data_IF_142070712224
#
_entry.id   IF_142070712224
#
_cell.length_a   1.000
_cell.length_b   1.000
_cell.length_c   1.000
_cell.angle_alpha   90.00
_cell.angle_beta   90.00
_cell.angle_gamma   90.00
#
_symmetry.space_group_name_H-M   'P 1'
#
loop_
_entity.id
_entity.type
_entity.pdbx_description
1 polymer ?
#
# COMPACT_ATOMS: atom_id res chain seq x y z
N UNK A 1 -43.76 4.57 -5.76
CA UNK A 1 -43.19 5.56 -4.63
C UNK A 1 -41.81 4.70 -3.73
N UNK A 2 -40.34 4.79 -3.88
CA UNK A 2 -39.56 4.60 -3.84
C UNK A 2 -39.12 5.16 -2.44
N UNK A 3 -39.33 4.20 -1.06
CA UNK A 3 -39.22 5.03 0.05
C UNK A 3 -37.62 4.46 0.24
N UNK A 4 -36.64 5.94 -0.28
CA UNK A 4 -35.29 6.16 0.04
C UNK A 4 -35.35 5.60 1.55
N UNK A 5 -34.04 3.97 2.21
CA UNK A 5 -33.53 4.11 3.20
C UNK A 5 -33.14 5.91 3.41
N UNK A 6 -33.21 6.30 5.13
CA UNK A 6 -32.81 7.20 4.58
C UNK A 6 -30.98 6.57 5.45
N UNK A 7 -30.41 6.61 4.23
CA UNK A 7 -29.08 6.20 4.83
C UNK A 7 -28.37 7.47 5.26
N UNK A 8 -27.83 7.31 6.57
CA UNK A 8 -26.31 8.07 7.04
C UNK A 8 -25.76 8.22 6.53
N UNK A 9 -26.05 9.52 5.61
CA UNK A 9 -24.93 10.06 4.81
C UNK A 9 -23.66 10.88 5.45
N UNK A 10 -22.96 11.24 5.17
CA UNK A 10 -21.67 11.43 5.83
C UNK A 10 -21.81 12.79 6.33
N UNK A 11 -22.89 13.77 5.02
CA UNK A 11 -23.24 15.25 5.39
C UNK A 11 -24.03 15.29 6.45
N UNK A 12 -25.32 13.94 6.53
CA UNK A 12 -25.54 14.11 8.00
C UNK A 12 -24.93 13.62 9.23
N UNK A 13 -24.03 12.67 9.43
CA UNK A 13 -23.11 12.92 9.92
C UNK A 13 -22.57 14.08 10.65
N UNK A 14 -21.78 14.44 9.85
CA UNK A 14 -21.06 16.04 10.00
C UNK A 14 -21.85 16.91 10.87
N UNK A 15 -23.22 17.00 10.54
CA UNK A 15 -24.31 17.90 10.95
C UNK A 15 -24.68 17.49 12.52
N UNK A 16 -24.27 16.35 13.03
CA UNK A 16 -24.83 16.01 14.20
C UNK A 16 -23.35 16.32 14.58
N UNK A 17 -22.57 16.07 14.67
CA UNK A 17 -20.76 15.63 15.50
C UNK A 17 -20.00 16.94 14.16
N UNK A 18 -20.40 18.51 14.68
CA UNK A 18 -19.85 19.48 14.13
C UNK A 18 -18.81 20.10 14.74
N UNK A 19 -18.07 19.34 15.64
CA UNK A 19 -16.74 19.66 16.44
C UNK A 19 -15.82 19.16 15.95
N UNK A 20 -14.57 19.78 15.55
CA UNK A 20 -13.54 19.15 15.30
C UNK A 20 -12.24 18.87 15.86
N UNK A 21 -11.31 17.93 16.43
CA UNK A 21 -10.20 17.76 16.43
C UNK A 21 -9.23 17.61 15.10
N UNK A 22 -7.93 18.00 15.21
CA UNK A 22 -7.05 18.22 13.76
C UNK A 22 -5.86 17.59 14.14
N UNK A 23 -5.24 16.00 13.51
CA UNK A 23 -4.12 15.63 14.30
C UNK A 23 -3.65 15.60 12.38
N UNK A 24 -2.17 16.48 12.73
CA UNK A 24 -1.54 16.90 11.65
C UNK A 24 -0.79 15.86 11.05
N UNK A 25 -0.97 15.03 10.07
CA UNK A 25 -0.60 13.64 9.67
C UNK A 25 -1.42 13.06 8.55
N UNK A 26 -1.16 12.73 7.73
CA UNK A 26 -1.78 12.01 6.43
C UNK A 26 -1.23 10.73 6.53
N UNK A 27 0.44 10.36 7.04
CA UNK A 27 0.75 9.34 7.24
C UNK A 27 0.00 8.03 8.01
N UNK A 28 0.15 6.83 7.67
CA UNK A 28 -0.34 5.90 7.88
C UNK A 28 -0.06 5.90 9.45
N UNK A 29 -0.83 4.97 10.62
CA UNK A 29 -0.89 4.58 11.74
C UNK A 29 -0.09 2.94 11.79
N UNK A 30 0.97 3.06 12.86
CA UNK A 30 1.11 1.41 12.83
C UNK A 30 -0.73 0.68 13.44
N UNK A 31 -0.28 -0.51 13.91
CA UNK A 31 -1.72 -0.79 14.04
C UNK A 31 -1.94 -0.35 15.66
N UNK A 32 -0.74 -0.20 16.67
CA UNK A 32 -0.69 0.08 17.42
C UNK A 32 -1.08 1.28 17.75
N UNK A 33 -0.71 2.45 17.08
CA UNK A 33 -1.29 3.38 17.13
C UNK A 33 -2.43 4.30 16.66
N UNK A 34 -2.85 3.45 15.64
CA UNK A 34 -4.29 3.00 15.45
C UNK A 34 -5.43 2.92 16.28
N UNK A 35 -5.18 1.89 17.20
CA UNK A 35 -5.73 1.17 18.26
C UNK A 35 -5.28 2.16 19.61
N UNK A 36 -5.11 2.96 19.77
CA UNK A 36 -4.45 3.86 20.74
C UNK A 36 -5.71 5.23 20.47
N UNK A 37 -5.72 5.96 19.47
CA UNK A 37 -6.47 6.59 18.82
C UNK A 37 -7.79 6.29 19.19
N UNK A 38 -8.27 5.22 18.50
CA UNK A 38 -9.60 4.57 18.59
C UNK A 38 -10.08 4.44 19.73
N UNK A 39 -8.87 4.23 20.40
CA UNK A 39 -9.49 3.95 22.20
C UNK A 39 -9.38 5.77 22.94
N UNK A 40 -8.62 6.57 22.31
CA UNK A 40 -8.82 7.78 22.87
C UNK A 40 -9.98 8.48 22.65
N UNK A 41 -10.35 8.11 21.55
CA UNK A 41 -11.89 8.73 20.67
C UNK A 41 -12.80 8.13 21.83
N UNK A 42 -12.86 6.81 21.89
CA UNK A 42 -14.31 5.90 22.39
C UNK A 42 -13.63 6.79 23.32
N UNK A 43 -13.00 7.25 24.66
CA UNK A 43 -13.41 7.52 25.81
C UNK A 43 -13.80 8.54 26.33
N UNK A 44 -13.01 9.70 24.74
CA UNK A 44 -13.53 10.95 24.99
C UNK A 44 -15.15 11.00 24.62
N UNK A 45 -15.76 10.37 23.20
CA UNK A 45 -16.84 10.16 22.89
C UNK A 45 -17.80 9.70 23.98
N UNK A 46 -17.49 8.66 24.99
CA UNK A 46 -18.31 7.84 25.57
C UNK A 46 -19.62 7.30 25.02
N UNK A 47 -20.33 7.62 25.45
CA UNK A 47 -22.15 6.96 25.02
C UNK A 47 -22.12 8.00 23.33
N UNK A 48 -21.36 9.30 23.30
CA UNK A 48 -22.36 9.46 21.88
C UNK A 48 -21.16 9.16 20.76
N UNK A 49 -21.65 9.36 19.20
CA UNK A 49 -21.30 9.59 18.33
C UNK A 49 -19.76 10.22 17.99
N UNK A 50 -18.70 9.46 17.15
CA UNK A 50 -17.90 10.43 17.00
C UNK A 50 -17.53 10.05 15.04
N UNK A 51 -16.65 10.50 14.43
CA UNK A 51 -16.59 10.41 13.29
C UNK A 51 -15.01 10.47 12.97
N UNK A 52 -14.51 9.78 11.66
CA UNK A 52 -13.43 10.21 11.61
C UNK A 52 -13.20 10.54 9.98
N UNK A 53 -12.90 11.25 9.72
CA UNK A 53 -12.33 11.82 8.28
C UNK A 53 -11.24 12.21 7.48
N UNK A 54 -10.88 11.89 6.73
CA UNK A 54 -9.30 12.72 6.41
C UNK A 54 -9.92 14.09 5.67
N UNK A 55 -9.01 14.66 6.23
CA UNK A 55 -9.13 16.45 5.71
C UNK A 55 -9.07 16.52 4.38
N UNK A 56 -10.06 18.19 3.96
CA UNK A 56 -10.24 18.31 2.62
C UNK A 56 -10.09 19.22 2.46
N UNK A 57 -9.51 20.27 1.52
CA UNK A 57 -8.90 21.31 1.58
C UNK A 57 -8.24 22.08 2.58
N UNK A 58 -9.12 23.14 3.50
CA UNK A 58 -8.18 23.60 4.21
C UNK A 58 -7.32 23.10 5.50
N UNK A 59 -8.35 21.66 5.22
CA UNK A 59 -7.29 20.43 6.31
C UNK A 59 -6.71 19.55 5.50
N UNK A 60 -6.28 19.80 4.22
CA UNK A 60 -5.04 18.78 3.58
C UNK A 60 -3.72 18.50 4.54
N UNK A 61 -3.60 17.31 5.39
CA UNK A 61 -2.79 17.22 5.57
C UNK A 61 -2.85 16.47 7.25
N UNK A 62 -4.24 16.79 7.52
CA UNK A 62 -4.98 16.13 9.00
C UNK A 62 -5.85 15.26 8.24
N UNK A 63 -5.45 14.57 9.51
CA UNK A 63 -6.96 13.65 10.15
C UNK A 63 -8.25 14.21 10.94
N UNK A 64 -8.93 14.10 10.41
CA UNK A 64 -9.70 14.98 11.54
C UNK A 64 -11.38 14.29 12.38
N UNK A 65 -11.17 14.64 13.41
CA UNK A 65 -11.84 13.88 14.41
C UNK A 65 -13.16 14.74 14.53
N UNK A 66 -14.65 14.29 14.43
CA UNK A 66 -15.51 14.93 14.45
C UNK A 66 -16.41 14.06 15.96
N UNK A 67 -16.79 15.31 16.24
CA UNK A 67 -17.44 15.15 18.12
C UNK A 67 -18.52 15.91 18.06
N UNK A 68 -19.78 15.53 18.97
CA UNK A 68 -20.64 16.06 18.73
C UNK A 68 -21.10 17.11 20.14
N UNK A 69 -19.90 17.22 20.78
CA UNK A 69 -19.97 18.66 21.97
C UNK A 69 -18.29 19.25 21.89
N UNK A 70 -18.18 20.75 21.65
CA UNK A 70 -17.11 21.44 21.75
C UNK A 70 -16.17 20.58 22.69
N UNK A 71 -16.64 20.57 24.09
CA UNK A 71 -16.14 19.57 24.86
C UNK A 71 -15.21 18.81 24.78
N UNK A 72 -15.70 18.04 23.89
CA UNK A 72 -15.11 16.46 23.77
C UNK A 72 -14.05 16.62 22.51
N UNK A 73 -14.39 17.45 21.40
CA UNK A 73 -13.42 18.23 19.88
C UNK A 73 -11.96 18.42 20.96
N UNK A 74 -12.37 19.43 22.00
CA UNK A 74 -11.08 20.13 22.62
C UNK A 74 -10.43 19.20 23.93
N UNK A 75 -11.26 18.29 24.32
CA UNK A 75 -10.56 16.94 25.01
C UNK A 75 -9.96 16.37 23.93
N UNK A 76 -10.13 15.60 22.80
CA UNK A 76 -9.80 15.26 21.95
C UNK A 76 -8.22 15.54 21.66
N UNK A 77 -8.17 17.45 21.11
CA UNK A 77 -7.24 18.23 20.77
C UNK A 77 -6.05 17.64 21.82
N UNK A 78 -6.44 18.29 22.93
CA UNK A 78 -5.59 17.89 24.60
C UNK A 78 -5.12 16.71 24.38
N UNK A 79 -5.61 15.96 24.30
CA UNK A 79 -4.70 14.09 24.02
C UNK A 79 -4.01 14.33 22.48
N UNK A 80 -4.40 14.55 21.77
CA UNK A 80 -3.53 14.59 20.26
C UNK A 80 -2.13 15.52 21.15
N UNK A 81 -1.86 16.64 21.38
CA UNK A 81 -0.77 17.66 21.55
C UNK A 81 -0.13 16.77 22.93
N UNK A 82 -0.49 15.98 23.70
CA UNK A 82 0.26 15.52 24.73
C UNK A 82 0.62 13.87 24.77
N UNK A 83 0.21 13.25 23.52
CA UNK A 83 0.49 12.19 23.72
C UNK A 83 1.32 11.60 22.58
N UNK A 84 2.13 12.95 21.78
CA UNK A 84 3.11 12.74 20.48
C UNK A 84 2.88 11.82 19.40
N UNK A 85 1.36 11.45 19.12
CA UNK A 85 0.67 10.62 18.24
C UNK A 85 1.36 11.26 16.80
N UNK A 86 1.22 12.52 16.79
CA UNK A 86 1.30 13.17 15.54
C UNK A 86 2.38 13.01 15.62
N UNK A 87 3.38 12.58 16.14
CA UNK A 87 5.04 12.73 15.44
C UNK A 87 5.75 10.94 15.92
N UNK A 88 4.79 10.45 15.92
CA UNK A 88 5.15 9.08 15.89
C UNK A 88 6.15 8.44 14.41
N UNK A 89 6.93 7.72 14.56
CA UNK A 89 7.34 7.06 13.33
C UNK A 89 6.30 6.14 12.57
N UNK A 90 6.50 6.59 10.98
CA UNK A 90 5.34 5.60 9.83
C UNK A 90 6.04 4.44 10.31
N UNK A 91 4.66 3.63 9.91
CA UNK A 91 5.02 1.84 9.39
C UNK A 91 5.74 1.88 8.51
N UNK A 92 6.60 0.76 8.65
CA UNK A 92 7.02 0.31 7.19
C UNK A 92 6.56 0.08 6.20
N UNK A 93 6.04 0.75 5.08
CA UNK A 93 5.73 0.48 3.94
C UNK A 93 6.46 -0.16 2.78
N UNK A 94 6.10 -1.51 3.12
CA UNK A 94 7.14 -2.61 2.55
C UNK A 94 8.53 -2.51 2.01
N UNK A 95 8.89 -3.14 1.44
CA UNK A 95 10.59 -3.15 1.66
C UNK A 95 11.44 -2.01 0.88
N UNK A 96 12.46 -2.17 2.16
CA UNK A 96 13.34 -0.63 1.59
C UNK A 96 14.04 -0.93 0.02
N UNK A 97 14.16 0.08 -0.56
CA UNK A 97 15.08 0.18 -1.23
C UNK A 97 16.50 -0.63 -1.56
N UNK A 98 17.03 -0.86 -0.39
CA UNK A 98 18.00 -1.24 -0.09
C UNK A 98 17.67 -3.05 0.04
N UNK A 99 16.98 -3.51 0.70
CA UNK A 99 16.25 -4.47 0.69
C UNK A 99 15.60 -5.20 -0.83
N UNK A 100 15.12 -3.89 -1.67
CA UNK A 100 14.50 -4.75 -2.49
C UNK A 100 15.98 -5.19 -3.56
N UNK A 101 17.11 -3.95 -3.27
CA UNK A 101 18.04 -4.47 -3.87
C UNK A 101 18.77 -5.57 -3.63
N UNK A 102 18.76 -6.14 -2.91
CA UNK A 102 19.24 -7.37 -2.37
C UNK A 102 18.65 -8.65 -2.60
N UNK A 103 17.21 -8.53 -2.42
CA UNK A 103 16.40 -9.53 -2.79
C UNK A 103 16.74 -9.45 -4.69
N UNK A 104 16.84 -8.63 -5.64
CA UNK A 104 17.46 -8.58 -6.98
C UNK A 104 18.59 -9.01 -6.73
N UNK A 105 19.39 -8.95 -6.09
CA UNK A 105 20.76 -9.62 -6.36
C UNK A 105 20.79 -11.07 -5.76
N UNK A 106 20.35 -11.55 -4.84
CA UNK A 106 19.77 -12.81 -4.41
C UNK A 106 19.13 -13.53 -5.64
N UNK A 107 18.32 -13.10 -6.34
CA UNK A 107 17.52 -13.53 -7.32
C UNK A 107 18.51 -14.01 -8.45
N UNK A 108 19.33 -12.66 -8.62
CA UNK A 108 19.91 -13.04 -10.03
C UNK A 108 21.40 -14.14 -9.46
N UNK A 109 21.69 -14.02 -8.30
CA UNK A 109 22.99 -15.03 -7.98
C UNK A 109 22.06 -16.28 -7.92
N UNK A 110 21.17 -16.82 -7.42
CA UNK A 110 20.56 -17.87 -7.29
C UNK A 110 20.07 -18.13 -8.97
N UNK A 111 19.68 -17.52 -9.91
CA UNK A 111 19.67 -18.17 -11.21
C UNK A 111 20.87 -18.45 -11.88
N UNK A 112 22.35 -17.44 -11.83
CA UNK A 112 23.16 -18.24 -12.12
C UNK A 112 23.63 -19.08 -11.78
N UNK A 113 23.93 -19.71 -10.35
CA UNK A 113 24.34 -20.59 -9.59
C UNK A 113 23.38 -22.15 -10.34
N UNK A 114 22.26 -21.49 -10.41
CA UNK A 114 21.34 -23.04 -10.66
C UNK A 114 20.99 -23.17 -12.16
N UNK A 115 21.66 -22.19 -13.15
CA UNK A 115 21.16 -22.19 -14.15
C UNK A 115 20.05 -21.58 -14.84
N UNK A 116 19.11 -20.86 -14.04
CA UNK A 116 17.71 -20.94 -14.16
C UNK A 116 17.42 -20.06 -15.24
N UNK A 117 18.52 -18.94 -15.74
CA UNK A 117 18.37 -17.41 -15.86
C UNK A 117 17.67 -17.84 -17.57
N UNK A 118 17.76 -18.90 -18.40
CA UNK A 118 17.58 -19.24 -19.93
C UNK A 118 16.17 -19.81 -19.90
N UNK A 119 15.97 -21.02 -19.14
CA UNK A 119 14.81 -21.69 -18.97
C UNK A 119 13.48 -20.69 -18.81
N UNK A 120 13.66 -19.90 -17.72
CA UNK A 120 13.11 -19.28 -17.00
C UNK A 120 12.65 -17.44 -18.21
N UNK A 121 13.54 -17.45 -18.88
CA UNK A 121 13.24 -16.09 -19.81
C UNK A 121 12.80 -16.83 -21.70
N UNK A 122 13.21 -18.04 -21.49
CA UNK A 122 12.84 -18.99 -22.84
C UNK A 122 11.25 -18.95 -22.81
N UNK A 123 10.60 -19.78 -21.25
CA UNK A 123 9.45 -19.98 -21.40
C UNK A 123 8.72 -18.70 -21.36
N UNK A 124 8.86 -17.61 -20.32
CA UNK A 124 8.17 -16.16 -20.83
C UNK A 124 8.06 -15.72 -22.41
N UNK A 125 9.25 -15.93 -23.25
CA UNK A 125 9.37 -15.17 -24.73
C UNK A 125 8.39 -16.71 -25.96
N UNK A 126 8.14 -17.76 -25.07
CA UNK A 126 7.73 -18.51 -25.72
C UNK A 126 6.33 -18.11 -25.60
N UNK A 127 5.88 -18.16 -24.71
CA UNK A 127 4.39 -17.93 -24.20
C UNK A 127 4.01 -16.44 -25.27
N UNK A 128 5.26 -15.01 -25.30
CA UNK A 128 4.73 -13.98 -25.41
C UNK A 128 4.82 -14.15 -27.30
N UNK A 129 5.43 -15.51 -27.88
CA UNK A 129 5.43 -15.75 -29.51
C UNK A 129 4.55 -16.52 -29.81
N UNK A 130 3.71 -17.26 -28.96
CA UNK A 130 2.88 -18.02 -29.16
C UNK A 130 1.35 -16.84 -28.94
N UNK A 131 1.22 -15.73 -28.62
CA UNK A 131 0.53 -14.59 -28.50
C UNK A 131 -0.34 -14.86 -27.04
N UNK A 132 -0.37 -14.97 -26.40
CA UNK A 132 -0.04 -15.22 -24.77
C UNK A 132 -0.14 -13.52 -24.25
N UNK A 133 -1.49 -13.55 -23.15
CA UNK A 133 -0.95 -11.91 -22.60
C UNK A 133 0.38 -12.12 -21.54
N UNK A 134 0.41 -10.80 -21.23
CA UNK A 134 1.67 -10.45 -20.31
C UNK A 134 1.32 -11.10 -18.93
N UNK A 135 0.37 -11.30 -18.49
CA UNK A 135 0.15 -11.81 -17.08
C UNK A 135 0.11 -13.45 -17.40
N UNK A 136 0.01 -14.11 -18.65
CA UNK A 136 -0.27 -15.74 -18.55
C UNK A 136 1.40 -15.88 -18.79
N UNK A 137 1.71 -15.22 -19.59
CA UNK A 137 3.27 -15.30 -20.11
C UNK A 137 4.24 -14.98 -18.56
N UNK A 138 4.08 -14.62 -17.80
CA UNK A 138 4.57 -14.17 -16.69
C UNK A 138 4.48 -15.30 -15.80
N UNK A 139 3.36 -15.69 -16.21
CA UNK A 139 3.26 -16.83 -14.78
C UNK A 139 3.79 -18.60 -15.67
N UNK A 140 3.61 -18.70 -16.72
CA UNK A 140 4.31 -19.60 -17.10
C UNK A 140 5.97 -19.64 -16.49
N UNK A 141 6.41 -18.27 -17.03
CA UNK A 141 7.93 -18.01 -16.32
C UNK A 141 7.65 -18.32 -14.71
N UNK A 142 7.15 -18.35 -14.20
CA UNK A 142 7.13 -18.27 -12.87
C UNK A 142 6.93 -20.00 -12.37
N UNK A 143 5.96 -20.75 -13.20
CA UNK A 143 6.10 -22.22 -13.08
C UNK A 143 7.12 -22.98 -13.04
N UNK A 144 7.98 -21.94 -14.29
CA UNK A 144 9.52 -22.87 -14.79
C UNK A 144 10.43 -22.32 -13.87
N UNK A 145 10.10 -21.36 -12.60
CA UNK A 145 11.06 -21.05 -11.94
C UNK A 145 10.96 -21.95 -10.18
N UNK A 146 9.91 -22.00 -10.39
CA UNK A 146 9.11 -22.56 -9.53
C UNK A 146 9.45 -24.68 -9.25
N UNK A 147 9.51 -24.73 -10.76
CA UNK A 147 10.28 -26.49 -11.00
C UNK A 147 11.39 -26.40 -11.04
N UNK A 148 12.23 -25.32 -11.06
CA UNK A 148 13.34 -25.73 -10.42
C UNK A 148 14.16 -24.79 -9.25
N UNK A 149 12.74 -25.21 -8.28
CA UNK A 149 12.98 -25.20 -7.12
C UNK A 149 13.34 -23.67 -6.81
N UNK A 150 12.74 -22.71 -6.60
CA UNK A 150 12.68 -21.21 -6.26
C UNK A 150 11.80 -21.72 -5.15
N UNK A 151 11.62 -20.80 -4.24
CA UNK A 151 10.76 -20.98 -2.70
C UNK A 151 9.75 -20.27 -3.42
N UNK A 152 8.37 -20.32 -3.15
CA UNK A 152 7.31 -19.91 -3.26
C UNK A 152 7.00 -18.56 -3.00
N UNK A 153 7.64 -18.50 -2.24
CA UNK A 153 7.54 -16.04 -1.92
C UNK A 153 9.18 -15.40 -2.45
N UNK A 154 9.98 -16.01 -3.53
CA UNK A 154 10.73 -15.45 -3.69
C UNK A 154 10.39 -14.99 -5.43
N UNK A 155 9.52 -16.37 -5.86
CA UNK A 155 9.67 -16.58 -7.27
C UNK A 155 9.03 -15.18 -8.19
N UNK A 156 8.25 -14.73 -7.83
CA UNK A 156 8.03 -13.45 -8.53
C UNK A 156 8.90 -12.08 -8.81
N UNK A 157 9.97 -12.44 -7.72
CA UNK A 157 10.60 -11.31 -7.61
C UNK A 157 11.64 -11.84 -8.45
N UNK A 158 11.96 -12.94 -8.80
CA UNK A 158 13.18 -13.84 -9.09
C UNK A 158 12.87 -13.72 -11.16
N UNK A 159 11.21 -13.80 -11.47
CA UNK A 159 11.02 -13.49 -12.72
C UNK A 159 10.99 -12.33 -13.21
N UNK A 160 10.75 -11.34 -12.38
CA UNK A 160 10.26 -9.72 -12.69
C UNK A 160 11.98 -9.25 -12.53
N UNK A 161 12.74 -9.55 -12.00
CA UNK A 161 14.68 -9.31 -11.74
C UNK A 161 14.92 -9.67 -13.11
N UNK A 162 14.60 -10.82 -13.44
CA UNK A 162 15.43 -11.78 -14.55
C UNK A 162 14.62 -10.75 -15.99
N UNK A 163 13.82 -10.71 -16.00
CA UNK A 163 12.79 -9.80 -17.63
C UNK A 163 13.68 -8.04 -17.38
N UNK A 164 13.38 -7.95 -16.21
CA UNK A 164 14.32 -6.45 -16.19
C UNK A 164 15.47 -6.14 -16.77
N UNK A 165 16.78 -7.35 -16.17
CA UNK A 165 17.62 -7.65 -16.64
C UNK A 165 17.60 -7.82 -18.14
N UNK A 166 16.90 -8.64 -18.77
CA UNK A 166 17.01 -9.04 -19.78
C UNK A 166 16.29 -7.91 -21.21
N UNK A 167 15.21 -7.21 -20.00
CA UNK A 167 15.36 -5.84 -21.18
C UNK A 167 16.25 -5.22 -21.34
N UNK A 168 17.12 -4.96 -19.75
CA UNK A 168 18.40 -3.52 -20.45
C UNK A 168 19.23 -4.06 -20.79
N UNK A 169 19.45 -5.57 -21.17
CA UNK A 169 20.44 -5.72 -21.69
C UNK A 169 20.36 -5.73 -23.88
N UNK A 170 18.51 -5.47 -24.06
CA UNK A 170 18.81 -5.71 -25.42
C UNK A 170 19.24 -4.48 -25.81
N UNK A 171 20.11 -4.62 -27.14
CA UNK A 171 20.38 -3.00 -28.10
C UNK A 171 19.10 -2.47 -28.31
N UNK A 172 19.14 -1.22 -28.18
CA UNK A 172 18.29 -0.84 -28.65
C UNK A 172 18.40 -0.65 -30.73
N UNK A 173 17.50 -1.22 -31.45
CA UNK A 173 17.91 -1.75 -32.97
C UNK A 173 17.60 -0.82 -33.40
N UNK A 174 18.53 -0.21 -33.95
CA UNK A 174 18.11 1.27 -34.62
C UNK A 174 16.64 1.09 -35.53
N UNK A 175 16.08 2.11 -35.37
CA UNK A 175 14.99 1.84 -36.30
C UNK A 175 15.57 2.20 -37.81
N UNK A 176 15.00 0.78 -38.46
CA UNK A 176 15.24 1.04 -39.99
C UNK A 176 13.98 2.00 -40.29
N UNK A 177 13.76 2.99 -40.60
CA UNK A 177 13.47 4.23 -41.05
C UNK A 177 13.17 4.06 -42.71
N UNK A 178 12.59 4.35 -43.43
CA UNK A 178 12.28 4.14 -45.19
C UNK A 178 13.28 4.74 -45.59
#
# INVERSE_FOLDING_TARGET
MGRRKAEHTIAARRRRTPYVAKLPREDPFKPEDAREVEAACRRVAAASEFMVLAGWREDSGYRVYHFTTWAKARAMQHWIDRSGIAHRPMPKLGLTAEEVAESKREALAWSLRTGAARPILDAYRQARHAGDAELTAFNAACEVAKAMGRPTGEVQVTVRTLLEWARAKRPSSPATGP
#
